data_IF_132691327257
#
_entry.id   IF_132691327257
#
_cell.length_a   1.000
_cell.length_b   1.000
_cell.length_c   1.000
_cell.angle_alpha   90.00
_cell.angle_beta   90.00
_cell.angle_gamma   90.00
#
_symmetry.space_group_name_H-M   'P 1'
#
loop_
_entity.id
_entity.type
_entity.pdbx_description
1 polymer ?
#
# COMPACT_ATOMS: atom_id res chain seq x y z
N UNK A 1 -0.85 -13.59 -1.99
CA UNK A 1 -1.03 -12.38 -1.79
C UNK A 1 -2.43 -11.67 -1.46
N UNK A 2 -2.91 -10.41 -0.95
CA UNK A 2 -3.97 -10.25 0.08
C UNK A 2 -4.93 -8.91 -0.76
N UNK A 3 -6.05 -9.18 -0.86
CA UNK A 3 -7.25 -8.58 -1.47
C UNK A 3 -7.70 -7.38 -0.31
N UNK A 4 -7.54 -6.21 -0.35
CA UNK A 4 -7.85 -5.32 0.33
C UNK A 4 -8.95 -3.81 -0.35
N UNK A 5 -9.75 -3.02 0.15
CA UNK A 5 -10.06 -2.01 0.32
C UNK A 5 -9.86 -0.78 0.66
N UNK A 6 -9.21 0.75 0.21
CA UNK A 6 -8.56 1.58 0.86
C UNK A 6 -9.64 2.45 1.45
N UNK A 7 -9.27 2.82 2.64
CA UNK A 7 -9.60 3.74 3.71
C UNK A 7 -9.04 4.55 4.16
N UNK A 8 -9.45 5.73 3.96
CA UNK A 8 -9.05 6.79 4.33
C UNK A 8 -7.24 7.02 3.51
N UNK A 9 -7.09 6.66 2.35
CA UNK A 9 -6.20 6.77 1.77
C UNK A 9 -5.11 5.69 1.83
N UNK A 10 -5.55 4.59 3.04
CA UNK A 10 -4.76 3.61 3.38
C UNK A 10 -5.33 1.85 3.11
N UNK A 11 -4.25 0.76 3.34
CA UNK A 11 -4.74 -0.30 3.69
C UNK A 11 -4.09 -0.40 4.51
N UNK A 12 -4.68 -1.98 5.35
CA UNK A 12 -4.04 -2.56 6.65
C UNK A 12 -3.16 -3.77 6.02
N UNK A 13 -2.00 -3.81 6.16
CA UNK A 13 -1.27 -5.46 5.89
C UNK A 13 -0.90 -5.85 7.33
N UNK A 14 -0.99 -7.26 7.52
CA UNK A 14 -0.42 -7.93 8.52
C UNK A 14 1.29 -8.73 8.24
N UNK A 15 2.15 -8.57 8.54
CA UNK A 15 3.45 -9.09 8.21
C UNK A 15 4.23 -9.27 10.03
N UNK A 16 4.41 -10.74 9.99
CA UNK A 16 5.19 -11.16 11.30
C UNK A 16 4.64 -11.07 12.75
N UNK A 17 3.00 -10.86 12.53
CA UNK A 17 1.76 -10.80 13.59
C UNK A 17 1.71 -9.14 14.15
N UNK A 18 2.29 -8.19 13.22
CA UNK A 18 2.18 -6.25 13.28
C UNK A 18 1.39 -6.83 12.56
N UNK A 19 0.63 -5.28 12.28
CA UNK A 19 -0.83 -4.65 11.47
C UNK A 19 0.21 -3.52 11.11
N UNK A 20 0.27 -3.17 9.93
CA UNK A 20 0.96 -1.99 9.53
C UNK A 20 -0.13 -1.31 8.73
N UNK A 21 -0.09 -0.27 8.75
CA UNK A 21 -1.38 0.66 7.55
C UNK A 21 -0.09 1.28 6.77
N UNK A 22 -0.62 1.35 5.31
CA UNK A 22 0.16 1.50 4.19
C UNK A 22 -0.77 2.80 3.19
N UNK A 23 0.08 3.54 3.24
CA UNK A 23 -1.05 5.28 2.67
C UNK A 23 -0.78 4.61 1.22
N UNK A 24 -2.10 5.05 0.22
CA UNK A 24 -1.87 4.93 -1.14
C UNK A 24 -2.14 6.44 -1.69
N UNK A 25 -2.54 7.06 -0.83
CA UNK A 25 -3.06 8.45 -1.08
C UNK A 25 -5.01 8.32 -1.43
N UNK A 26 -5.32 9.64 -0.59
CA UNK A 26 -6.69 9.54 -0.33
C UNK A 26 -7.47 9.33 -2.17
N UNK A 27 -6.88 9.71 -3.43
CA UNK A 27 -7.62 9.93 -4.55
C UNK A 27 -7.49 7.89 -4.65
N UNK A 28 -7.54 7.38 -3.95
CA UNK A 28 -7.65 6.00 -4.38
C UNK A 28 -8.64 5.31 -3.65
N UNK A 29 -9.54 6.28 -2.53
CA UNK A 29 -10.67 5.77 -1.60
C UNK A 29 -11.86 4.64 -2.26
N UNK A 30 -11.80 4.00 -1.72
CA UNK A 30 -13.01 2.78 -2.17
C UNK A 30 -12.54 1.93 -3.83
N UNK A 31 -11.38 2.12 -3.72
CA UNK A 31 -10.62 1.45 -4.72
C UNK A 31 -10.30 -0.01 -4.47
N UNK A 32 -10.74 -0.97 -4.57
CA UNK A 32 -10.36 -2.84 -4.12
C UNK A 32 -8.78 -2.84 -4.63
N UNK A 33 -8.09 -3.44 -3.99
CA UNK A 33 -6.53 -3.65 -4.51
C UNK A 33 -6.08 -4.85 -3.82
N UNK A 34 -5.07 -5.05 -4.45
CA UNK A 34 -4.55 -6.55 -4.14
C UNK A 34 -3.47 -5.97 -3.97
N UNK A 35 -2.33 -6.61 -2.37
CA UNK A 35 -1.23 -6.23 -2.32
C UNK A 35 -0.48 -7.48 -2.49
N UNK A 36 0.83 -7.35 -3.13
CA UNK A 36 1.48 -8.85 -3.87
C UNK A 36 2.73 -8.44 -2.74
N UNK A 37 3.20 -9.38 -1.72
CA UNK A 37 4.31 -9.12 -0.69
C UNK A 37 4.90 -10.45 -0.98
N UNK A 38 6.06 -9.99 -1.29
CA UNK A 38 7.68 -10.85 -1.15
C UNK A 38 8.82 -10.62 -0.22
N UNK A 39 8.56 -11.21 1.09
CA UNK A 39 9.17 -10.57 2.37
C UNK A 39 8.08 -9.19 2.95
N UNK A 40 9.71 -8.07 2.95
CA UNK A 40 9.32 -7.13 2.95
C UNK A 40 8.69 -6.24 1.86
N UNK A 41 9.37 -6.65 0.42
CA UNK A 41 8.87 -5.65 -1.05
C UNK A 41 7.13 -5.88 -1.31
N UNK A 42 6.32 -5.00 -1.32
CA UNK A 42 5.10 -4.97 -0.96
C UNK A 42 4.97 -3.94 -2.82
N UNK A 43 4.33 -4.60 -4.00
CA UNK A 43 3.35 -4.36 -5.02
C UNK A 43 2.04 -4.19 -4.33
N UNK A 44 1.01 -2.93 -4.70
CA UNK A 44 -0.01 -2.60 -4.22
C UNK A 44 -0.53 -2.38 -6.03
N UNK A 45 -1.78 -3.26 -6.49
CA UNK A 45 -2.28 -3.09 -7.60
C UNK A 45 -3.57 -2.79 -7.66
N UNK A 46 -4.07 -2.01 -8.37
CA UNK A 46 -5.83 -2.05 -8.52
C UNK A 46 -5.80 -3.34 -8.90
N UNK A 47 -7.15 -4.03 -8.26
CA UNK A 47 -7.53 -5.31 -8.44
C UNK A 47 -8.55 -5.81 -9.66
N UNK A 48 -8.84 -4.39 -10.67
CA UNK A 48 -9.75 -4.78 -11.68
C UNK A 48 -8.89 -4.68 -13.11
N UNK A 49 -8.04 -3.28 -13.03
CA UNK A 49 -7.31 -3.05 -14.31
C UNK A 49 -5.89 -3.33 -13.86
N UNK A 50 -5.34 -4.09 -12.67
CA UNK A 50 -4.37 -4.30 -12.62
C UNK A 50 -2.99 -3.24 -12.67
N UNK A 51 -3.65 -2.12 -12.66
CA UNK A 51 -2.64 -0.73 -12.37
C UNK A 51 -1.75 -0.80 -10.89
N UNK A 52 -0.14 -0.99 -11.11
CA UNK A 52 0.36 -0.64 -10.16
C UNK A 52 0.07 1.00 -9.24
N UNK A 53 -0.26 1.23 -8.25
CA UNK A 53 -0.72 2.29 -7.51
C UNK A 53 0.58 2.44 -6.40
N UNK A 54 1.22 1.38 -5.90
CA UNK A 54 1.63 1.78 -5.09
C UNK A 54 3.39 0.87 -5.15
N UNK A 55 4.49 0.98 -5.22
CA UNK A 55 5.57 -0.04 -4.52
C UNK A 55 6.18 0.41 -3.51
N UNK A 56 6.38 -0.39 -2.01
CA UNK A 56 7.49 0.02 -0.94
C UNK A 56 8.40 -1.36 -0.56
N UNK A 57 8.97 -0.94 0.13
CA UNK A 57 9.12 -2.05 0.83
C UNK A 57 8.86 -1.71 2.49
N UNK A 58 8.64 -2.65 3.34
CA UNK A 58 8.25 -2.51 4.16
C UNK A 58 9.17 -2.19 5.85
N UNK A 59 9.00 -1.22 6.11
CA UNK A 59 10.16 -0.41 7.36
C UNK A 59 9.09 -1.21 8.32
N UNK A 60 9.69 -2.59 9.23
CA UNK A 60 9.12 -2.64 10.09
C UNK A 60 9.31 -2.38 11.46
N UNK A 61 10.06 -0.83 11.24
CA UNK A 61 10.42 -0.25 12.51
C UNK A 61 8.93 0.95 12.55
N UNK A 62 8.33 1.28 11.77
CA UNK A 62 7.10 2.00 12.00
C UNK A 62 5.49 1.08 11.35
N UNK A 63 4.87 1.36 12.36
CA UNK A 63 3.56 1.06 11.71
C UNK A 63 2.87 1.69 10.72
N UNK A 64 3.21 2.69 10.44
CA UNK A 64 2.37 3.24 9.27
C UNK A 64 3.55 3.78 8.20
N UNK A 65 3.33 3.20 6.72
CA UNK A 65 4.17 3.62 6.00
C UNK A 65 3.51 5.11 5.22
N UNK A 66 4.32 5.96 5.03
CA UNK A 66 3.38 7.30 4.76
C UNK A 66 3.97 6.89 2.94
N UNK A 67 2.76 7.64 1.77
CA UNK A 67 3.08 7.97 0.37
C UNK A 67 4.41 8.65 0.60
N UNK A 68 5.32 8.39 -0.03
CA UNK A 68 6.14 9.90 -0.37
C UNK A 68 5.64 10.58 -1.50
N UNK A 69 5.54 12.16 -1.43
CA UNK A 69 5.11 13.27 -2.38
C UNK A 69 5.86 12.54 -3.38
N UNK A 70 5.26 12.11 -4.46
CA UNK A 70 6.31 12.24 -5.92
C UNK A 70 5.90 13.94 -6.25
N UNK A 71 7.51 14.58 -5.56
CA UNK A 71 7.52 16.09 -6.01
C UNK A 71 8.00 15.32 -7.52
N UNK A 72 7.36 16.24 -8.86
CA UNK A 72 8.32 16.23 -9.80
C UNK A 72 9.21 17.66 -9.39
N UNK A 73 10.87 16.65 -9.84
CA UNK A 73 11.56 17.56 -9.46
C UNK A 73 11.31 19.02 -10.52
N UNK A 74 11.81 19.88 -10.08
CA UNK A 74 10.98 21.65 -10.67
C UNK A 74 11.99 21.13 -12.00
#
# INVERSE_FOLDING_TARGET
MRTDKVHTGKITLRHGGTLYSIGIGRHHNGTTVKALVNGLDITIIDATTGEVLRQLTLDTTRKYQPQKPQHPEP
#
